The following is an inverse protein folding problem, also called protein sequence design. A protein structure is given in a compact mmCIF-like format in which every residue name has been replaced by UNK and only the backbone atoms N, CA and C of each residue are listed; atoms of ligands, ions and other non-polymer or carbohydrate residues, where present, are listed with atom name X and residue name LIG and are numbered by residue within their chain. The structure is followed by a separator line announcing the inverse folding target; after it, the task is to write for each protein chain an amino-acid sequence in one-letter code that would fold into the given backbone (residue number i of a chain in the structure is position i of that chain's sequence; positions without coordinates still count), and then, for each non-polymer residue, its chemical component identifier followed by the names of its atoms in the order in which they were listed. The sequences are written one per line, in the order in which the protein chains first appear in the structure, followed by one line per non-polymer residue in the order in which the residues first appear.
data_IF_633795873604
#
_entry.id   IF_633795873604
#
_cell.length_a   1.000
_cell.length_b   1.000
_cell.length_c   1.000
_cell.angle_alpha   90.00
_cell.angle_beta   90.00
_cell.angle_gamma   90.00
#
_symmetry.space_group_name_H-M   'P 1'
#
loop_
_entity.id
_entity.type
_entity.pdbx_description
1 polymer ?
#
# COMPACT_ATOMS: atom_id res chain seq x y z
N UNK A 1 -22.61 -50.96 88.99
CA UNK A 1 -22.69 -52.14 87.79
C UNK A 1 -22.07 -51.15 86.12
N UNK A 2 -21.13 -51.91 85.89
CA UNK A 2 -21.04 -51.95 84.64
C UNK A 2 -21.38 -51.56 83.50
N UNK A 3 -21.25 -50.96 82.64
CA UNK A 3 -19.98 -51.10 81.58
C UNK A 3 -19.74 -49.92 80.33
N UNK A 4 -18.33 -50.02 80.47
CA UNK A 4 -17.30 -50.65 79.05
C UNK A 4 -17.70 -49.70 77.89
N UNK A 5 -17.09 -48.59 77.16
CA UNK A 5 -15.95 -48.32 76.25
C UNK A 5 -16.00 -49.31 75.17
N UNK A 6 -16.53 -48.58 74.33
CA UNK A 6 -15.64 -48.74 72.84
C UNK A 6 -14.91 -47.82 72.11
N UNK A 7 -13.50 -47.71 72.02
CA UNK A 7 -13.14 -47.18 71.25
C UNK A 7 -12.45 -47.81 70.36
N UNK A 8 -13.87 -47.47 69.18
CA UNK A 8 -13.27 -47.95 67.76
C UNK A 8 -12.42 -46.85 67.16
N UNK A 9 -10.92 -47.46 66.89
CA UNK A 9 -10.03 -46.81 66.04
C UNK A 9 -10.25 -45.85 64.91
N UNK A 10 -10.49 -44.56 64.57
CA UNK A 10 -10.54 -43.90 63.63
C UNK A 10 -8.86 -43.95 62.60
N UNK A 11 -9.20 -45.09 62.08
CA UNK A 11 -7.96 -45.09 60.96
C UNK A 11 -8.26 -44.65 59.31
N UNK A 12 -9.53 -44.89 59.47
CA UNK A 12 -10.12 -44.39 57.82
C UNK A 12 -10.46 -42.93 57.69
N UNK A 13 -10.21 -41.95 58.52
CA UNK A 13 -10.13 -40.41 58.03
C UNK A 13 -8.54 -40.04 57.50
N UNK A 14 -7.54 -40.92 57.88
CA UNK A 14 -6.32 -40.85 57.79
C UNK A 14 -5.90 -41.31 56.35
N UNK A 15 -6.47 -42.61 56.12
CA UNK A 15 -6.41 -42.99 54.90
C UNK A 15 -6.85 -42.29 53.65
N UNK A 16 -8.23 -41.78 53.64
CA UNK A 16 -9.35 -41.20 53.21
C UNK A 16 -8.56 -39.20 53.06
N UNK A 17 -7.54 -38.93 53.71
CA UNK A 17 -6.95 -37.95 53.29
C UNK A 17 -5.45 -37.82 52.89
N UNK A 18 -4.30 -39.21 52.65
CA UNK A 18 -3.39 -39.23 52.20
C UNK A 18 -3.97 -39.18 50.47
N UNK A 19 -4.57 -40.69 50.10
CA UNK A 19 -5.22 -40.53 49.23
C UNK A 19 -5.26 -39.16 48.09
N UNK A 20 -6.56 -38.40 49.00
CA UNK A 20 -6.72 -36.98 47.98
C UNK A 20 -5.79 -36.37 48.08
N UNK A 21 -4.74 -36.25 48.98
CA UNK A 21 -3.50 -35.06 48.71
C UNK A 21 -2.82 -35.90 47.66
N UNK A 22 -2.33 -37.11 47.73
CA UNK A 22 -1.81 -37.64 46.23
C UNK A 22 -2.22 -37.67 45.13
N UNK A 23 -3.78 -37.55 44.77
CA UNK A 23 -4.39 -37.15 43.42
C UNK A 23 -4.11 -35.75 42.96
N UNK A 24 -4.31 -34.29 44.70
CA UNK A 24 -4.33 -33.57 44.30
C UNK A 24 -2.01 -32.81 43.86
N UNK A 25 -1.56 -33.92 44.03
CA UNK A 25 0.10 -33.45 43.52
C UNK A 25 0.07 -34.36 42.26
N UNK A 26 -0.76 -35.19 41.63
CA UNK A 26 -0.20 -35.65 40.56
C UNK A 26 -1.35 -34.91 39.70
N UNK A 27 -1.86 -34.07 39.99
CA UNK A 27 -3.14 -33.23 39.27
C UNK A 27 -2.16 -31.62 38.70
N UNK A 28 -1.27 -31.67 39.99
CA UNK A 28 -0.19 -30.36 40.01
C UNK A 28 0.45 -30.60 38.88
N UNK A 29 1.11 -32.00 38.99
CA UNK A 29 2.11 -32.08 37.64
C UNK A 29 1.67 -32.24 36.26
N UNK A 30 0.51 -32.87 36.23
CA UNK A 30 -0.32 -33.20 34.95
C UNK A 30 -0.50 -31.62 34.30
N UNK A 31 -0.87 -30.48 34.54
CA UNK A 31 -1.26 -29.24 34.05
C UNK A 31 0.04 -28.46 34.11
N UNK A 32 1.74 -28.91 35.01
CA UNK A 32 2.49 -28.23 34.56
C UNK A 32 3.49 -28.75 33.27
N UNK A 33 3.03 -29.99 32.97
CA UNK A 33 3.67 -30.69 31.62
C UNK A 33 2.71 -30.33 30.63
N UNK A 34 1.71 -29.95 30.88
CA UNK A 34 0.36 -29.50 29.75
C UNK A 34 1.14 -28.58 29.29
N UNK A 35 0.85 -27.43 30.03
CA UNK A 35 1.53 -26.07 29.76
C UNK A 35 3.19 -25.70 29.28
N UNK A 36 3.60 -26.71 29.87
CA UNK A 36 5.21 -26.89 28.73
C UNK A 36 5.23 -27.36 27.71
N UNK A 37 4.16 -28.52 27.37
CA UNK A 37 3.91 -28.94 26.21
C UNK A 37 3.21 -27.86 25.22
N UNK A 38 2.28 -26.99 25.70
CA UNK A 38 1.54 -25.62 24.82
C UNK A 38 2.63 -24.88 24.81
N UNK A 39 4.01 -24.61 25.60
CA UNK A 39 4.90 -23.53 25.33
C UNK A 39 5.84 -23.98 24.24
N UNK A 40 6.40 -24.75 24.32
CA UNK A 40 6.93 -25.86 22.98
C UNK A 40 6.38 -25.82 21.97
N UNK A 41 5.02 -25.85 21.96
CA UNK A 41 4.20 -25.96 20.75
C UNK A 41 3.87 -24.17 20.27
N UNK A 42 3.71 -23.43 20.60
CA UNK A 42 4.04 -21.96 20.58
C UNK A 42 4.90 -21.87 20.53
N UNK A 43 6.32 -21.79 20.79
CA UNK A 43 7.56 -21.76 19.99
C UNK A 43 8.50 -21.96 18.62
N UNK A 44 7.59 -23.57 18.49
CA UNK A 44 7.80 -24.31 17.15
C UNK A 44 6.77 -22.70 16.41
N UNK A 45 5.91 -23.30 16.44
CA UNK A 45 5.12 -22.15 15.58
C UNK A 45 5.66 -20.75 15.53
N UNK A 46 6.19 -20.15 16.26
CA UNK A 46 6.61 -19.09 16.70
C UNK A 46 7.88 -19.01 15.55
N UNK A 47 8.78 -20.38 15.63
CA UNK A 47 9.69 -20.36 14.48
C UNK A 47 9.56 -20.46 13.24
N UNK A 48 8.33 -21.43 12.74
CA UNK A 48 7.33 -22.05 11.54
C UNK A 48 7.26 -20.04 11.19
N UNK A 49 6.57 -19.67 12.01
CA UNK A 49 6.37 -18.26 11.14
C UNK A 49 7.72 -17.11 10.70
N UNK A 50 8.29 -17.39 11.39
CA UNK A 50 9.57 -16.65 11.53
C UNK A 50 10.56 -16.76 9.99
N UNK A 51 10.42 -18.40 9.72
CA UNK A 51 10.72 -19.13 8.31
C UNK A 51 9.85 -18.50 7.24
N UNK A 52 8.76 -18.95 7.36
CA UNK A 52 7.92 -18.23 6.48
C UNK A 52 8.28 -16.81 5.68
N UNK A 53 8.16 -16.07 7.04
CA UNK A 53 8.52 -14.61 6.65
C UNK A 53 9.91 -14.47 6.21
N UNK A 54 11.14 -15.30 6.29
CA UNK A 54 12.19 -15.19 5.77
C UNK A 54 12.18 -15.88 4.08
N UNK A 55 11.39 -16.91 4.16
CA UNK A 55 11.57 -17.09 3.04
C UNK A 55 10.60 -16.15 1.65
N UNK A 56 9.20 -15.69 2.56
CA UNK A 56 8.85 -14.68 1.29
C UNK A 56 9.80 -13.41 1.16
N UNK A 57 10.71 -12.86 1.92
CA UNK A 57 11.51 -11.83 2.14
C UNK A 57 12.42 -12.19 0.75
N UNK A 58 12.89 -13.83 0.98
CA UNK A 58 13.88 -14.22 -0.37
C UNK A 58 13.35 -14.13 -1.71
N UNK A 59 12.15 -14.91 -1.44
CA UNK A 59 11.36 -14.58 -2.81
C UNK A 59 11.24 -13.16 -3.17
N UNK A 60 10.68 -12.29 -2.56
CA UNK A 60 10.70 -10.96 -2.66
C UNK A 60 12.15 -10.18 -3.30
N UNK A 61 13.30 -10.40 -2.78
CA UNK A 61 14.74 -10.10 -3.12
C UNK A 61 14.98 -10.67 -4.88
N UNK A 62 14.59 -11.80 -4.44
CA UNK A 62 14.90 -12.63 -6.18
C UNK A 62 14.11 -12.15 -7.48
N UNK A 63 12.46 -11.92 -7.07
CA UNK A 63 11.53 -11.39 -8.32
C UNK A 63 12.88 -9.48 -8.35
N UNK A 64 12.89 -8.73 -6.89
CA UNK A 64 13.79 -7.48 -7.45
C UNK A 64 14.62 -7.23 -8.36
N UNK A 65 15.63 -8.38 -8.15
CA UNK A 65 16.80 -8.79 -8.65
C UNK A 65 16.55 -9.40 -10.31
N UNK A 66 15.80 -9.98 -10.55
CA UNK A 66 15.37 -10.29 -11.65
C UNK A 66 14.55 -9.20 -12.52
N UNK A 67 13.77 -8.30 -11.89
CA UNK A 67 13.41 -6.96 -12.73
C UNK A 67 14.78 -6.53 -13.17
N UNK A 68 15.52 -5.89 -11.99
CA UNK A 68 16.75 -4.94 -12.67
C UNK A 68 17.56 -5.99 -13.51
N UNK A 69 17.66 -6.90 -13.71
CA UNK A 69 18.28 -7.61 -14.78
C UNK A 69 17.62 -7.25 -16.05
N UNK A 70 16.40 -7.54 -15.89
CA UNK A 70 15.19 -6.93 -17.31
C UNK A 70 15.37 -6.14 -17.13
N UNK A 71 15.60 -4.70 -16.56
CA UNK A 71 15.75 -3.43 -16.89
C UNK A 71 16.91 -3.16 -17.52
N UNK A 72 18.04 -3.97 -16.87
CA UNK A 72 19.26 -3.52 -17.68
C UNK A 72 19.73 -4.00 -19.37
N UNK A 73 19.49 -5.55 -19.23
CA UNK A 73 18.71 -6.66 -20.51
C UNK A 73 18.02 -5.24 -21.15
N UNK A 74 17.13 -4.71 -21.37
CA UNK A 74 15.96 -3.11 -21.60
C UNK A 74 17.11 -1.88 -22.28
N UNK A 75 17.77 -1.64 -21.50
CA UNK A 75 18.24 -0.57 -21.03
C UNK A 75 19.30 -1.01 -22.68
N UNK A 76 20.10 -2.25 -22.53
CA UNK A 76 21.50 -2.77 -23.59
C UNK A 76 20.86 -2.91 -24.48
N UNK A 77 19.39 -2.92 -24.14
CA UNK A 77 18.96 -3.33 -26.21
C UNK A 77 18.58 -2.06 -26.79
N UNK A 78 17.71 -0.92 -25.99
CA UNK A 78 17.89 0.09 -26.44
C UNK A 78 19.00 1.06 -26.90
N UNK A 79 20.15 1.01 -26.16
CA UNK A 79 21.36 1.20 -26.07
C UNK A 79 22.02 1.06 -28.15
N UNK A 80 21.78 -0.50 -28.02
CA UNK A 80 22.07 -1.03 -29.16
C UNK A 80 21.05 -0.80 -30.50
N UNK A 81 20.16 0.30 -30.58
CA UNK A 81 19.46 -0.13 -31.60
C UNK A 81 19.16 2.07 -31.87
N UNK A 82 20.43 2.45 -31.83
CA UNK A 82 20.38 3.75 -32.13
C UNK A 82 21.56 3.64 -33.53
N UNK A 83 21.22 3.74 -34.02
CA UNK A 83 21.53 4.09 -35.50
C UNK A 83 20.85 5.50 -35.66
N UNK A 84 22.06 6.36 -36.26
CA UNK A 84 21.31 7.92 -36.95
C UNK A 84 21.54 7.80 -38.08
N UNK A 85 20.36 8.07 -38.66
CA UNK A 85 20.01 8.64 -40.27
C UNK A 85 19.99 10.05 -39.81
N UNK A 86 21.32 10.71 -41.07
CA UNK A 86 21.25 11.61 -41.61
C UNK A 86 20.64 13.03 -41.61
N UNK A 87 21.50 13.56 -41.66
CA UNK A 87 21.39 15.21 -41.53
C UNK A 87 22.00 15.07 -43.60
N UNK A 88 20.80 16.52 -44.06
CA UNK A 88 21.60 16.98 -44.79
C UNK A 88 20.55 18.60 -44.39
N UNK A 89 21.35 19.82 -44.38
CA UNK A 89 21.21 21.19 -44.19
C UNK A 89 20.84 21.51 -45.30
N UNK A 90 19.58 22.30 -45.43
CA UNK A 90 19.02 23.66 -46.48
C UNK A 90 18.08 24.92 -45.71
N UNK A 91 18.36 25.63 -44.91
CA UNK A 91 17.38 26.88 -44.94
C UNK A 91 17.62 27.59 -46.16
N UNK A 92 16.94 29.30 -46.44
CA UNK A 92 15.83 29.58 -45.99
C UNK A 92 14.84 30.32 -46.60
N UNK A 93 13.58 30.33 -45.94
CA UNK A 93 12.44 31.14 -46.61
C UNK A 93 11.60 31.93 -44.87
N UNK A 94 11.95 33.81 -44.80
CA UNK A 94 10.98 34.32 -44.51
C UNK A 94 9.31 34.51 -44.82
N UNK A 95 8.86 33.95 -43.37
CA UNK A 95 7.54 35.05 -42.91
C UNK A 95 6.89 34.98 -42.03
N UNK A 96 6.70 36.07 -41.40
CA UNK A 96 5.67 35.95 -40.57
C UNK A 96 5.36 35.66 -38.77
N UNK A 97 5.62 36.72 -38.41
CA UNK A 97 4.43 36.83 -36.56
C UNK A 97 3.88 35.86 -36.55
N UNK A 98 4.23 35.63 -35.11
CA UNK A 98 3.40 35.50 -34.06
C UNK A 98 4.71 34.54 -33.01
N UNK A 99 5.00 35.00 -32.01
CA UNK A 99 6.25 34.71 -30.70
C UNK A 99 4.81 34.13 -29.66
N UNK A 100 4.47 32.96 -30.14
CA UNK A 100 3.39 31.95 -29.65
C UNK A 100 4.67 31.16 -28.80
N UNK A 101 4.74 31.46 -27.29
CA UNK A 101 5.68 30.52 -26.80
C UNK A 101 4.82 29.09 -26.71
N UNK A 102 4.68 28.32 -27.55
CA UNK A 102 4.29 26.82 -27.62
C UNK A 102 4.89 26.42 -28.19
N UNK A 103 6.19 25.37 -27.52
CA UNK A 103 6.46 23.97 -27.50
C UNK A 103 7.74 23.66 -26.40
N UNK A 104 6.88 23.56 -25.00
CA UNK A 104 7.24 22.26 -24.45
C UNK A 104 6.13 21.46 -24.04
N UNK A 105 5.67 20.97 -25.44
CA UNK A 105 4.12 19.80 -25.18
C UNK A 105 4.68 18.97 -26.41
N UNK A 106 5.75 17.98 -25.42
CA UNK A 106 6.19 16.69 -26.38
C UNK A 106 6.71 15.76 -25.47
N UNK A 107 6.42 14.94 -24.69
CA UNK A 107 7.05 14.20 -24.56
C UNK A 107 7.49 14.59 -22.74
N UNK A 108 6.27 14.91 -21.61
CA UNK A 108 7.40 14.89 -20.78
C UNK A 108 6.97 13.42 -19.98
N UNK A 109 8.07 12.64 -19.96
CA UNK A 109 7.82 11.52 -19.23
C UNK A 109 6.66 10.81 -17.95
N UNK A 110 6.01 9.90 -18.68
CA UNK A 110 5.13 9.19 -17.73
C UNK A 110 6.07 8.42 -16.84
N UNK A 111 7.32 8.26 -16.94
CA UNK A 111 8.07 7.53 -15.56
C UNK A 111 8.18 8.35 -14.35
N UNK A 112 7.85 9.43 -14.42
CA UNK A 112 7.95 10.82 -13.24
C UNK A 112 6.76 10.38 -12.85
N UNK A 113 5.19 9.64 -13.03
CA UNK A 113 4.40 9.70 -11.90
C UNK A 113 4.02 8.85 -11.54
N UNK A 114 4.84 7.94 -11.23
CA UNK A 114 4.99 6.07 -10.51
C UNK A 114 3.89 6.23 -9.31
N UNK A 115 4.20 7.35 -8.33
CA UNK A 115 3.51 7.37 -7.49
C UNK A 115 2.18 7.45 -7.89
N UNK A 116 1.97 8.55 -8.52
CA UNK A 116 0.09 8.62 -8.41
C UNK A 116 -0.20 7.70 -9.35
N UNK A 117 -0.09 6.98 -10.57
CA UNK A 117 -0.28 5.62 -10.56
C UNK A 117 -1.18 4.99 -9.61
N UNK A 118 0.13 4.48 -8.80
CA UNK A 118 -0.21 3.41 -7.73
C UNK A 118 -1.15 3.75 -6.54
N UNK A 119 -0.94 4.93 -6.32
CA UNK A 119 -1.68 5.56 -5.28
C UNK A 119 -3.36 6.30 -5.24
N UNK A 120 -3.40 6.56 -6.53
CA UNK A 120 -4.76 6.29 -7.11
C UNK A 120 -5.34 5.67 -8.38
N UNK A 121 -4.90 4.16 -8.41
CA UNK A 121 -5.64 3.24 -8.72
C UNK A 121 -6.37 2.60 -8.07
N UNK A 122 -6.99 2.67 -6.45
CA UNK A 122 -7.68 2.10 -5.59
C UNK A 122 -8.88 2.53 -6.08
N UNK A 123 -8.95 4.51 -6.17
CA UNK A 123 -10.07 5.22 -6.17
C UNK A 123 -10.78 5.79 -7.40
N UNK A 124 -10.01 5.59 -8.62
CA UNK A 124 -10.57 6.01 -9.35
C UNK A 124 -10.15 5.26 -10.76
N UNK A 125 -10.26 5.28 -12.06
CA UNK A 125 -9.71 4.97 -13.17
C UNK A 125 -9.08 5.53 -14.27
N UNK A 126 -7.42 5.04 -14.38
CA UNK A 126 -6.40 5.70 -15.71
C UNK A 126 -6.86 5.38 -16.98
N UNK A 127 -7.02 6.71 -17.51
CA UNK A 127 -7.51 6.72 -19.26
C UNK A 127 -6.79 7.29 -19.96
N UNK A 128 -6.52 6.91 -20.87
CA UNK A 128 -5.71 7.31 -22.12
C UNK A 128 -6.21 8.43 -22.99
N UNK A 129 -6.20 9.67 -23.67
CA UNK A 129 -6.68 10.54 -23.91
C UNK A 129 -5.78 10.84 -25.47
N UNK A 130 -6.02 11.77 -26.21
CA UNK A 130 -5.43 12.06 -27.70
C UNK A 130 -4.78 12.93 -27.47
N UNK A 131 -5.54 14.27 -26.93
CA UNK A 131 -5.31 15.30 -26.45
C UNK A 131 -4.25 16.08 -24.92
N UNK A 132 -4.46 14.71 -23.70
CA UNK A 132 -3.92 15.24 -22.61
C UNK A 132 -2.92 13.74 -22.30
N UNK A 133 -2.98 12.54 -22.73
CA UNK A 133 -1.76 11.50 -22.61
C UNK A 133 -2.90 11.07 -21.91
N UNK A 134 -2.08 10.05 -20.71
CA UNK A 134 -2.94 9.49 -19.65
C UNK A 134 -3.69 10.40 -18.40
N UNK A 135 -4.88 10.42 -18.08
CA UNK A 135 -5.42 11.54 -17.75
C UNK A 135 -6.11 10.08 -16.15
N UNK A 136 -6.51 10.77 -15.06
CA UNK A 136 -7.03 9.76 -13.76
C UNK A 136 -8.79 10.40 -13.67
N UNK A 137 -9.38 9.83 -13.89
CA UNK A 137 -11.24 9.50 -13.09
C UNK A 137 -11.21 9.25 -12.00
N UNK A 138 -11.45 9.66 -10.91
CA UNK A 138 -12.34 9.27 -9.91
C UNK A 138 -13.44 8.58 -9.95
N UNK A 139 -13.43 7.49 -9.06
CA UNK A 139 -15.24 6.81 -9.12
C UNK A 139 -16.40 7.05 -8.83
N UNK A 140 -16.42 8.40 -7.57
CA UNK A 140 -17.37 9.65 -7.78
C UNK A 140 -17.79 10.37 -8.99
N UNK A 141 -16.57 10.98 -9.73
CA UNK A 141 -16.66 11.40 -11.16
C UNK A 141 -17.42 10.53 -12.27
N UNK A 142 -17.38 9.08 -12.52
CA UNK A 142 -17.85 8.30 -13.13
C UNK A 142 -19.45 7.88 -12.87
N UNK A 143 -19.82 7.93 -11.40
CA UNK A 143 -20.77 7.44 -11.06
C UNK A 143 -21.79 8.38 -11.00
N UNK A 144 -21.08 10.05 -10.74
CA UNK A 144 -22.20 10.99 -10.55
C UNK A 144 -21.90 11.95 -11.85
N UNK A 145 -22.66 12.69 -12.54
CA UNK A 145 -22.68 13.35 -13.31
C UNK A 145 -22.87 15.02 -12.28
N UNK A 146 -22.97 15.09 -11.48
CA UNK A 146 -23.52 16.11 -10.04
C UNK A 146 -21.40 16.24 -9.57
N UNK A 147 -20.96 15.59 -9.37
CA UNK A 147 -19.57 15.05 -8.80
C UNK A 147 -18.93 16.14 -9.54
N UNK A 148 -17.95 17.30 -9.04
CA UNK A 148 -16.98 18.43 -9.30
C UNK A 148 -15.68 18.63 -8.37
N UNK A 149 -15.14 18.68 -8.85
CA UNK A 149 -13.37 19.08 -7.74
C UNK A 149 -14.05 20.35 -7.16
N UNK A 150 -13.37 20.93 -5.78
CA UNK A 150 -13.63 21.73 -5.16
C UNK A 150 -14.63 21.95 -4.08
N UNK A 151 -15.43 20.66 -3.99
CA UNK A 151 -17.28 20.66 -3.12
C UNK A 151 -16.72 19.94 -1.63
N UNK A 152 -15.91 18.78 -1.72
CA UNK A 152 -16.02 17.86 -0.51
C UNK A 152 -14.52 18.52 -0.48
N UNK A 153 -14.23 19.52 0.79
CA UNK A 153 -13.22 20.15 1.47
C UNK A 153 -13.52 21.61 2.33
N UNK A 154 -12.39 22.32 2.34
CA UNK A 154 -12.13 23.49 2.55
C UNK A 154 -11.18 24.48 2.34
N UNK A 155 -11.56 25.86 2.12
CA UNK A 155 -10.34 26.71 2.23
C UNK A 155 -9.77 27.02 3.33
N UNK A 156 -7.99 26.60 3.50
CA UNK A 156 -7.53 27.48 4.40
C UNK A 156 -6.81 28.11 3.93
N UNK A 157 -6.54 28.69 5.85
CA UNK A 157 -4.97 29.63 4.82
C UNK A 157 -4.06 29.48 5.47
N UNK A 158 -3.02 29.04 4.56
CA UNK A 158 -1.52 28.33 4.96
C UNK A 158 -0.68 29.23 4.62
N UNK A 159 0.86 29.29 5.11
CA UNK A 159 1.82 29.73 4.47
C UNK A 159 1.98 29.65 3.31
N UNK A 160 1.50 28.96 2.55
CA UNK A 160 1.33 29.03 0.96
C UNK A 160 0.51 29.77 0.32
N UNK A 161 -0.69 30.32 1.24
CA UNK A 161 -1.73 31.32 0.77
C UNK A 161 -3.39 30.35 1.37
N UNK A 162 -4.04 31.16 0.34
CA UNK A 162 -5.23 30.09 0.34
C UNK A 162 -5.41 28.53 -0.06
N UNK A 163 -5.07 27.71 0.22
CA UNK A 163 -5.29 26.48 0.17
C UNK A 163 -5.84 25.27 0.39
N UNK A 164 -6.55 24.79 -0.68
CA UNK A 164 -7.86 23.72 -0.68
C UNK A 164 -7.03 22.64 0.25
N UNK A 165 -7.93 22.13 1.29
CA UNK A 165 -8.01 20.98 2.12
C UNK A 165 -8.76 20.07 1.83
N UNK A 166 -9.01 18.86 1.05
CA UNK A 166 -9.93 18.03 0.87
C UNK A 166 -9.95 16.97 1.70
N UNK A 167 -11.40 16.92 2.08
CA UNK A 167 -11.38 15.43 2.75
C UNK A 167 -11.84 14.27 2.10
N UNK A 168 -11.37 14.32 0.65
CA UNK A 168 -11.56 13.04 -0.43
C UNK A 168 -9.47 12.46 -0.67
N UNK A 169 -9.79 11.14 -0.32
CA UNK A 169 -8.59 10.24 -0.51
C UNK A 169 -6.96 10.58 -1.45
N UNK A 170 -7.71 10.85 -2.12
CA UNK A 170 -7.01 10.98 -3.69
C UNK A 170 -6.86 12.72 -3.33
N UNK A 171 -7.39 13.18 -2.86
CA UNK A 171 -6.89 15.18 -2.66
C UNK A 171 -5.71 15.25 -2.70
N UNK A 172 -4.85 14.82 -1.48
CA UNK A 172 -3.51 15.16 -1.42
C UNK A 172 -2.35 15.36 -2.56
N UNK A 173 -3.07 14.75 -4.10
CA UNK A 173 -2.36 14.88 -5.06
C UNK A 173 -3.24 15.78 -6.42
N UNK A 174 -4.82 15.16 -5.89
CA UNK A 174 -5.20 15.86 -7.57
C UNK A 174 -5.74 16.72 -7.30
N UNK A 175 -5.74 17.73 -6.06
CA UNK A 175 -6.08 19.46 -5.83
C UNK A 175 -4.32 19.83 -5.74
N UNK A 176 -3.10 19.45 -5.72
CA UNK A 176 -2.19 20.15 -5.98
C UNK A 176 -0.86 19.93 -6.88
N UNK A 177 -0.67 18.86 -7.69
CA UNK A 177 -0.18 17.98 -8.47
C UNK A 177 -0.86 18.10 -9.56
N UNK A 178 -1.17 18.80 -10.54
CA UNK A 178 -1.72 18.72 -11.77
C UNK A 178 -3.14 19.75 -11.79
N UNK A 179 -3.97 19.50 -12.64
CA UNK A 179 -5.24 20.39 -12.92
C UNK A 179 -6.45 19.38 -13.81
N UNK A 180 -7.83 19.83 -13.23
CA UNK A 180 -8.83 19.25 -13.23
C UNK A 180 -9.35 19.48 -14.71
N UNK A 181 -9.45 19.16 -15.62
CA UNK A 181 -10.75 19.14 -16.80
C UNK A 181 -11.60 18.64 -16.82
N UNK A 182 -12.57 19.05 -17.68
CA UNK A 182 -13.86 18.37 -17.55
C UNK A 182 -14.05 17.85 -19.53
N UNK A 183 -14.02 16.55 -19.66
CA UNK A 183 -14.03 16.10 -21.32
C UNK A 183 -15.68 15.36 -21.45
N UNK A 184 -16.00 16.26 -22.35
CA UNK A 184 -17.92 16.25 -22.90
C UNK A 184 -18.20 14.73 -22.85
N UNK A 185 -17.34 13.56 -23.02
CA UNK A 185 -18.42 12.42 -22.94
C UNK A 185 -17.74 11.55 -21.29
N UNK A 186 -17.02 12.10 -20.95
CA UNK A 186 -15.98 11.26 -19.53
C UNK A 186 -16.61 11.97 -18.67
N UNK A 187 -16.70 12.98 -18.33
CA UNK A 187 -16.91 13.75 -17.09
C UNK A 187 -15.76 14.45 -16.40
N UNK A 188 -15.43 15.08 -15.31
CA UNK A 188 -14.36 15.20 -15.06
C UNK A 188 -12.52 14.35 -14.68
N UNK A 189 -11.88 15.01 -15.02
CA UNK A 189 -10.93 13.78 -15.34
C UNK A 189 -9.67 14.33 -14.84
N UNK A 190 -8.57 14.25 -14.20
CA UNK A 190 -7.50 15.05 -14.08
C UNK A 190 -6.36 14.58 -14.59
N UNK A 191 -5.46 15.31 -14.82
CA UNK A 191 -3.83 15.77 -15.55
C UNK A 191 -2.88 15.77 -14.64
N UNK A 192 -1.93 14.58 -14.18
CA UNK A 192 -0.91 15.03 -13.72
C UNK A 192 0.17 16.06 -13.96
N UNK A 193 0.50 16.34 -12.97
CA UNK A 193 1.37 17.44 -12.94
C UNK A 193 2.36 16.94 -11.76
N UNK A 194 3.63 17.68 -12.05
CA UNK A 194 5.21 17.73 -11.07
C UNK A 194 5.25 18.67 -10.12
N UNK A 195 4.43 19.89 -10.75
CA UNK A 195 4.12 20.84 -9.51
C UNK A 195 3.44 21.26 -8.70
N UNK A 196 4.10 21.53 -7.19
CA UNK A 196 2.99 21.50 -6.20
C UNK A 196 2.42 23.00 -6.06
N UNK A 197 1.00 22.80 -5.81
CA UNK A 197 0.52 23.82 -6.07
C UNK A 197 -0.37 23.99 -4.42
N UNK A 198 -1.30 25.32 -3.92
CA UNK A 198 -1.99 25.07 -3.48
C UNK A 198 -3.86 24.86 -3.37
N UNK A 199 -3.30 25.15 -4.65
CA UNK A 199 -5.12 24.29 -5.35
C UNK A 199 -4.95 24.51 -6.86
#
# INVERSE_FOLDING_TARGET
MSNQTMKKFSVFPLIAALAFFVSCQKQQTEEERKAEVERQVQDRLAAERVDAEKQRLAQEQANLEAREKAVADREAAAAATTTPAEEPAATPQRSAVTERTETRTEKRSTATYGMFYQKLDPYGEWRETNDYGYVWQPREAEQSREWRPYTEGRWVYSDAGWTWVSDEPFGWATYHYGRWLRLKRVGWVWVPGDEWAPA
#
